data_IF_701717988901
#
_entry.id   IF_701717988901
#
_cell.length_a   1.000
_cell.length_b   1.000
_cell.length_c   1.000
_cell.angle_alpha   90.00
_cell.angle_beta   90.00
_cell.angle_gamma   90.00
#
_symmetry.space_group_name_H-M   'P 1'
#
loop_
_entity.id
_entity.type
_entity.pdbx_description
1 polymer ?
#
# COMPACT_ATOMS: atom_id res chain seq x y z
N UNK A 1 21.75 -10.19 -56.41
CA UNK A 1 22.34 -10.05 -55.20
C UNK A 1 21.65 -10.16 -53.99
N UNK A 2 22.30 -11.22 -52.98
CA UNK A 2 21.18 -12.18 -51.89
C UNK A 2 21.53 -10.86 -50.67
N UNK A 3 20.55 -10.07 -50.36
CA UNK A 3 20.38 -8.82 -49.16
C UNK A 3 20.75 -10.19 -47.72
N UNK A 4 21.41 -10.76 -47.09
CA UNK A 4 21.45 -11.09 -45.75
C UNK A 4 20.98 -9.98 -44.67
N UNK A 5 19.50 -10.12 -44.22
CA UNK A 5 18.53 -9.11 -43.36
C UNK A 5 18.90 -9.74 -41.85
N UNK A 6 19.50 -8.57 -41.48
CA UNK A 6 20.14 -8.90 -40.13
C UNK A 6 19.15 -9.00 -39.03
N UNK A 7 18.78 -10.41 -38.18
CA UNK A 7 17.52 -10.71 -37.52
C UNK A 7 17.33 -9.36 -36.77
N UNK A 8 18.28 -8.61 -35.92
CA UNK A 8 17.91 -8.27 -34.97
C UNK A 8 17.80 -6.43 -35.42
N UNK A 9 18.10 -6.25 -36.73
CA UNK A 9 17.78 -4.41 -37.55
C UNK A 9 16.40 -5.03 -37.61
N UNK A 10 15.94 -6.64 -37.96
CA UNK A 10 14.34 -6.34 -38.87
C UNK A 10 13.58 -6.64 -37.59
N UNK A 11 13.92 -7.12 -36.27
CA UNK A 11 13.33 -6.76 -34.94
C UNK A 11 12.90 -5.14 -34.42
N UNK A 12 14.10 -4.61 -34.49
CA UNK A 12 14.32 -3.22 -34.31
C UNK A 12 13.22 -2.38 -34.99
N UNK A 13 13.32 -2.63 -36.46
CA UNK A 13 12.19 -1.82 -37.39
C UNK A 13 10.98 -2.25 -37.10
N UNK A 14 10.62 -3.53 -36.49
CA UNK A 14 9.66 -3.97 -36.44
C UNK A 14 8.49 -3.77 -35.07
N UNK A 15 9.49 -3.43 -34.34
CA UNK A 15 8.89 -2.86 -32.85
C UNK A 15 9.26 -1.88 -32.95
N UNK A 16 9.78 -0.67 -33.57
CA UNK A 16 9.73 0.46 -34.02
C UNK A 16 8.60 1.16 -34.56
N UNK A 17 8.27 0.41 -36.17
CA UNK A 17 7.00 0.05 -36.68
C UNK A 17 5.86 0.10 -35.67
N UNK A 18 5.74 -0.69 -35.15
CA UNK A 18 4.55 -0.79 -33.82
C UNK A 18 4.57 0.17 -32.89
N UNK A 19 5.97 0.22 -32.20
CA UNK A 19 5.33 1.50 -31.21
C UNK A 19 4.96 2.68 -32.07
N UNK A 20 5.47 3.09 -33.27
CA UNK A 20 4.71 3.99 -34.08
C UNK A 20 3.13 3.92 -34.48
N UNK A 21 2.67 2.76 -34.51
CA UNK A 21 1.70 2.33 -34.87
C UNK A 21 0.84 1.93 -33.24
N UNK A 22 1.31 2.02 -32.48
CA UNK A 22 1.13 2.30 -31.08
C UNK A 22 0.78 3.85 -30.75
N UNK A 23 2.09 4.50 -31.16
CA UNK A 23 1.72 6.00 -30.62
C UNK A 23 0.67 6.70 -31.98
N UNK A 24 0.67 6.24 -32.66
CA UNK A 24 -0.38 7.37 -33.88
C UNK A 24 -1.93 6.46 -33.51
N UNK A 25 -1.76 5.30 -33.46
CA UNK A 25 -3.10 4.13 -32.78
C UNK A 25 -4.36 5.24 -31.69
N UNK A 26 -3.09 5.53 -30.76
CA UNK A 26 -3.63 6.10 -29.23
C UNK A 26 -4.44 7.70 -30.04
N UNK A 27 -4.18 8.42 -31.25
CA UNK A 27 -4.81 9.38 -31.77
C UNK A 27 -6.24 9.29 -32.67
N UNK A 28 -6.35 7.76 -32.99
CA UNK A 28 -7.26 8.20 -33.71
C UNK A 28 -7.81 6.19 -33.93
N UNK A 29 -9.52 6.00 -33.59
CA UNK A 29 -10.18 5.41 -34.10
C UNK A 29 -11.71 5.82 -34.83
N UNK A 30 -11.81 4.91 -35.47
CA UNK A 30 -13.22 5.18 -36.66
C UNK A 30 -14.03 4.61 -36.21
N UNK A 31 -15.16 5.39 -36.00
CA UNK A 31 -16.81 4.29 -36.73
C UNK A 31 -17.61 5.27 -36.71
N UNK A 32 -18.36 4.85 -37.89
CA UNK A 32 -19.28 5.89 -38.73
C UNK A 32 -20.56 5.82 -38.24
N UNK A 33 -21.34 6.68 -38.40
CA UNK A 33 -22.57 7.42 -38.80
C UNK A 33 -23.39 7.29 -40.14
N UNK A 34 -24.27 6.50 -40.14
CA UNK A 34 -25.26 6.77 -41.52
C UNK A 34 -26.41 7.06 -40.70
N UNK A 35 -27.39 8.15 -41.45
CA UNK A 35 -27.43 8.77 -42.92
C UNK A 35 -27.49 10.29 -42.41
N UNK A 36 -26.76 10.85 -43.81
CA UNK A 36 -27.39 11.45 -45.29
C UNK A 36 -26.37 12.43 -45.46
N UNK A 37 -25.41 12.19 -46.41
CA UNK A 37 -24.10 12.78 -47.30
C UNK A 37 -23.33 14.09 -46.76
N UNK A 38 -22.55 13.94 -47.20
CA UNK A 38 -20.84 14.36 -46.40
C UNK A 38 -20.74 14.12 -45.32
N UNK A 39 -19.99 13.04 -44.78
CA UNK A 39 -18.85 12.47 -44.19
C UNK A 39 -17.98 13.63 -43.55
N UNK A 40 -18.57 14.65 -42.51
CA UNK A 40 -18.02 15.49 -41.57
C UNK A 40 -17.66 14.39 -40.21
N UNK A 41 -17.09 13.82 -39.98
CA UNK A 41 -16.32 13.13 -38.41
C UNK A 41 -15.78 14.58 -37.97
N UNK A 42 -16.33 15.23 -37.09
CA UNK A 42 -15.66 15.66 -36.13
C UNK A 42 -14.68 15.52 -35.02
N UNK A 43 -13.46 15.11 -34.97
CA UNK A 43 -12.95 14.31 -33.82
C UNK A 43 -13.09 15.85 -32.85
N UNK A 44 -13.48 15.09 -31.72
CA UNK A 44 -13.64 16.28 -30.21
C UNK A 44 -12.00 15.66 -29.63
N UNK A 45 -11.86 16.38 -29.25
CA UNK A 45 -10.42 16.47 -28.37
C UNK A 45 -10.87 15.88 -26.97
N UNK A 46 -9.73 14.92 -25.95
CA UNK A 46 -9.80 14.00 -25.09
C UNK A 46 -10.43 15.22 -23.72
N UNK A 47 -10.07 16.80 -24.11
CA UNK A 47 -10.65 17.55 -22.77
C UNK A 47 -12.30 17.91 -22.95
N UNK A 48 -13.23 17.21 -23.87
CA UNK A 48 -14.74 17.40 -24.50
C UNK A 48 -15.44 16.31 -24.23
N UNK A 49 -14.59 15.07 -24.18
CA UNK A 49 -15.35 13.76 -23.42
C UNK A 49 -16.17 13.75 -22.03
N UNK A 50 -17.26 13.84 -21.76
CA UNK A 50 -18.26 13.88 -20.67
C UNK A 50 -17.69 12.93 -19.79
N UNK A 51 -17.26 13.40 -18.87
CA UNK A 51 -17.08 12.29 -17.28
C UNK A 51 -17.91 10.90 -17.76
N UNK A 52 -19.52 11.64 -17.43
CA UNK A 52 -20.49 10.14 -18.09
C UNK A 52 -19.76 9.23 -19.12
N UNK A 53 -19.31 9.48 -20.11
CA UNK A 53 -19.10 8.67 -21.52
C UNK A 53 -17.61 7.87 -21.13
N UNK A 54 -17.17 8.29 -20.01
CA UNK A 54 -15.81 7.77 -19.76
C UNK A 54 -16.32 6.07 -18.53
N UNK A 55 -17.09 6.64 -17.84
CA UNK A 55 -17.82 5.61 -16.78
C UNK A 55 -18.27 4.54 -17.39
N UNK A 56 -19.29 5.00 -18.71
CA UNK A 56 -20.26 4.11 -19.48
C UNK A 56 -19.12 3.23 -19.77
N UNK A 57 -18.03 3.23 -20.22
CA UNK A 57 -17.12 2.00 -21.00
C UNK A 57 -16.34 1.70 -20.10
N UNK A 58 -16.01 2.01 -18.66
CA UNK A 58 -15.27 1.40 -17.45
C UNK A 58 -15.99 0.46 -16.96
N UNK A 59 -17.23 0.03 -16.82
CA UNK A 59 -18.06 -0.16 -16.01
C UNK A 59 -18.24 -1.70 -17.08
N UNK A 60 -18.08 -2.18 -18.26
CA UNK A 60 -18.06 -3.17 -18.81
C UNK A 60 -16.55 -4.05 -19.17
N UNK A 61 -15.67 -3.27 -18.73
CA UNK A 61 -14.18 -4.01 -19.24
C UNK A 61 -13.63 -4.39 -18.03
N UNK A 62 -14.17 -4.98 -16.71
CA UNK A 62 -13.60 -5.62 -15.72
C UNK A 62 -13.76 -7.01 -16.19
N UNK A 63 -12.07 -7.47 -16.15
CA UNK A 63 -12.56 -8.93 -15.80
C UNK A 63 -12.28 -9.25 -14.53
N UNK A 64 -13.39 -10.55 -14.24
CA UNK A 64 -13.55 -11.01 -12.37
C UNK A 64 -12.84 -11.30 -12.44
N UNK A 65 -11.96 -11.35 -11.19
CA UNK A 65 -10.74 -12.02 -10.51
C UNK A 65 -11.54 -12.23 -8.90
N UNK A 66 -10.86 -13.33 -8.09
CA UNK A 66 -11.09 -13.37 -6.64
C UNK A 66 -10.15 -13.40 -6.04
N UNK A 67 -9.31 -12.40 -5.42
CA UNK A 67 -7.59 -12.09 -5.23
C UNK A 67 -7.59 -11.47 -3.63
N UNK A 68 -6.75 -11.59 -2.77
CA UNK A 68 -6.65 -11.02 -1.60
C UNK A 68 -5.45 -10.14 -1.87
N UNK A 69 -5.47 -8.26 -1.83
CA UNK A 69 -4.74 -7.34 -2.20
C UNK A 69 -4.08 -7.00 -0.68
N UNK A 70 -3.67 -6.39 -0.73
CA UNK A 70 -3.03 -5.69 0.54
C UNK A 70 -2.60 -3.92 0.33
N UNK A 71 -3.20 -3.27 0.75
CA UNK A 71 -2.75 -1.63 0.34
C UNK A 71 -0.92 -1.36 0.45
N UNK A 72 -0.72 -1.18 -0.17
CA UNK A 72 0.95 -0.40 -0.14
C UNK A 72 1.36 0.34 0.44
N UNK A 73 0.00 1.62 0.76
CA UNK A 73 0.27 2.95 1.60
C UNK A 73 -1.19 3.27 1.80
N UNK A 74 -1.17 4.27 2.81
CA UNK A 74 -2.36 4.80 3.29
C UNK A 74 -3.43 5.28 2.01
N UNK A 75 -4.38 5.23 1.72
CA UNK A 75 -5.37 5.41 0.05
C UNK A 75 -6.94 5.47 0.93
N UNK A 76 -7.44 5.57 -0.20
CA UNK A 76 -8.58 5.86 -0.60
C UNK A 76 -9.52 4.81 -1.22
N UNK A 77 -11.16 4.22 -0.55
CA UNK A 77 -11.62 4.57 -1.77
C UNK A 77 -13.10 4.54 -2.36
N UNK A 78 -13.37 4.62 -3.67
CA UNK A 78 -13.87 5.56 -4.19
C UNK A 78 -15.34 5.07 -5.06
N UNK A 79 -16.23 5.90 -4.83
CA UNK A 79 -17.35 5.05 -5.08
C UNK A 79 -17.37 5.31 -6.58
N UNK A 80 -16.49 5.35 -7.40
CA UNK A 80 -16.13 4.90 -8.89
C UNK A 80 -15.11 5.64 -9.59
N UNK A 81 -14.64 5.17 -10.54
CA UNK A 81 -13.51 4.25 -10.99
C UNK A 81 -12.68 5.86 -11.58
N UNK A 82 -12.54 6.91 -10.59
CA UNK A 82 -11.99 8.31 -10.64
C UNK A 82 -11.68 8.90 -9.53
N UNK A 83 -10.19 9.72 -9.40
CA UNK A 83 -10.15 10.47 -8.73
C UNK A 83 -10.72 11.29 -7.38
N UNK A 84 -12.05 12.15 -8.02
CA UNK A 84 -13.19 13.16 -7.83
C UNK A 84 -14.26 12.61 -7.66
N UNK A 85 -14.02 11.53 -7.48
CA UNK A 85 -15.83 10.94 -6.98
C UNK A 85 -16.02 11.15 -5.22
N UNK A 86 -16.65 10.34 -4.81
CA UNK A 86 -17.47 10.60 -3.45
C UNK A 86 -16.60 9.63 -2.75
N UNK A 87 -15.55 9.66 -1.76
CA UNK A 87 -15.13 8.70 -1.40
C UNK A 87 -15.39 8.00 -0.13
N UNK A 88 -15.49 6.55 0.10
CA UNK A 88 -16.40 5.70 0.94
C UNK A 88 -15.84 5.12 1.95
N UNK A 89 -14.13 5.28 1.50
CA UNK A 89 -13.02 4.69 2.89
C UNK A 89 -11.84 5.36 2.78
N UNK A 90 -11.62 5.82 4.05
CA UNK A 90 -9.83 5.62 3.89
C UNK A 90 -9.53 4.78 4.62
N UNK A 91 -8.47 3.94 4.74
CA UNK A 91 -7.76 3.01 4.83
C UNK A 91 -6.10 3.58 4.68
N UNK A 92 -6.06 2.66 6.08
CA UNK A 92 -3.92 2.51 6.66
C UNK A 92 -3.90 1.33 5.91
N UNK A 93 -2.20 1.95 5.47
CA UNK A 93 -1.38 0.49 4.97
C UNK A 93 -1.38 -0.10 5.98
N UNK A 94 -1.17 -1.26 4.97
CA UNK A 94 -1.15 -3.07 4.85
C UNK A 94 -2.83 -3.79 5.19
N UNK A 95 -3.93 -3.03 5.02
CA UNK A 95 -4.68 -2.83 5.26
C UNK A 95 -5.37 -4.08 3.90
N UNK A 96 -6.04 -4.74 3.99
CA UNK A 96 -6.40 -6.12 3.39
C UNK A 96 -7.72 -6.27 2.82
N UNK A 97 -7.62 -6.34 1.46
CA UNK A 97 -9.04 -6.15 0.46
C UNK A 97 -9.35 -7.57 -0.48
N UNK A 98 -10.54 -7.71 -1.01
CA UNK A 98 -10.64 -8.39 -1.77
C UNK A 98 -10.87 -7.26 -3.21
N UNK A 99 -10.00 -7.78 -4.04
CA UNK A 99 -9.89 -7.51 -5.66
C UNK A 99 -10.79 -8.65 -6.35
N UNK A 100 -11.98 -7.29 -7.09
CA UNK A 100 -12.76 -8.61 -7.29
C UNK A 100 -13.05 -8.29 -9.31
N UNK A 101 -12.63 -7.08 -9.69
CA UNK A 101 -12.50 -6.93 -11.00
C UNK A 101 -10.79 -5.76 -11.36
N UNK A 102 -10.17 -6.49 -13.04
CA UNK A 102 -9.03 -6.03 -12.84
C UNK A 102 -9.61 -5.40 -14.09
N UNK A 103 -8.65 -4.32 -14.55
CA UNK A 103 -8.78 -3.82 -15.97
C UNK A 103 -7.16 -3.26 -16.58
N UNK A 104 -7.00 -2.63 -17.94
CA UNK A 104 -5.93 -2.07 -18.23
C UNK A 104 -5.61 -0.90 -17.77
N UNK A 105 -6.57 -0.11 -16.98
CA UNK A 105 -6.91 1.16 -16.63
C UNK A 105 -6.27 1.68 -15.44
N UNK A 106 -6.71 2.80 -14.51
CA UNK A 106 -6.17 3.01 -13.53
C UNK A 106 -6.88 2.67 -12.19
N UNK A 107 -7.91 2.13 -12.58
CA UNK A 107 -9.00 1.50 -11.58
C UNK A 107 -9.58 0.36 -11.50
N UNK A 108 -9.75 -0.18 -10.12
CA UNK A 108 -9.44 -1.75 -10.02
C UNK A 108 -10.58 -1.57 -9.14
N UNK A 109 -12.25 -3.06 -9.50
CA UNK A 109 -12.90 -2.86 -8.71
C UNK A 109 -12.08 -4.06 -7.29
N UNK A 110 -13.16 -3.28 -6.06
CA UNK A 110 -12.80 -3.70 -4.74
C UNK A 110 -13.87 -4.42 -3.99
N UNK A 111 -14.06 -5.07 -3.24
CA UNK A 111 -15.25 -5.31 -2.41
C UNK A 111 -14.53 -4.94 -0.66
N UNK A 112 -14.81 -4.14 -0.21
CA UNK A 112 -14.57 -3.84 1.22
C UNK A 112 -15.59 -3.25 1.96
N UNK A 113 -15.64 -3.96 3.71
CA UNK A 113 -17.07 -4.01 4.32
C UNK A 113 -18.23 -4.60 3.22
N UNK A 114 -18.26 -5.52 2.90
CA UNK A 114 -20.02 -5.85 1.43
C UNK A 114 -20.42 -5.04 0.68
N UNK A 115 -19.40 -3.57 0.47
CA UNK A 115 -19.62 -2.74 -0.38
C UNK A 115 -18.60 -2.87 -1.47
N UNK A 116 -19.00 -2.76 -2.71
CA UNK A 116 -18.54 -2.48 -4.22
C UNK A 116 -17.77 -1.54 -4.18
N UNK A 117 -16.47 -1.01 -4.32
CA UNK A 117 -15.48 0.32 -4.57
C UNK A 117 -14.76 0.21 -5.73
N UNK A 118 -13.45 1.42 -5.92
CA UNK A 118 -12.85 1.59 -6.83
C UNK A 118 -11.82 1.88 -5.78
N UNK A 119 -10.50 1.58 -6.00
CA UNK A 119 -8.94 1.89 -6.09
C UNK A 119 -7.91 2.03 -6.91
N UNK A 120 -7.22 2.86 -6.91
CA UNK A 120 -5.56 3.21 -7.77
C UNK A 120 -4.88 1.55 -7.94
N UNK A 121 -4.75 1.13 -8.83
CA UNK A 121 -4.61 -0.42 -9.37
C UNK A 121 -2.92 -0.15 -8.26
N UNK A 122 -2.23 1.02 -8.24
CA UNK A 122 -0.85 1.54 -7.62
C UNK A 122 -0.78 1.29 -6.02
N UNK A 123 -2.06 1.31 -5.58
CA UNK A 123 -1.97 1.41 -3.93
C UNK A 123 -2.30 0.15 -3.33
N UNK A 124 -2.17 -1.11 -4.34
CA UNK A 124 -2.32 -2.46 -3.68
C UNK A 124 -1.46 -3.67 -4.52
N UNK A 125 -1.31 -4.03 -3.83
CA UNK A 125 -0.73 -5.92 -4.00
C UNK A 125 -1.17 -6.75 -3.93
N UNK A 126 -0.78 -7.81 -4.59
CA UNK A 126 -1.48 -9.35 -4.74
C UNK A 126 -0.41 -10.12 -4.46
N UNK A 127 0.92 -9.34 -4.68
CA UNK A 127 2.38 -10.37 -4.63
C UNK A 127 2.69 -10.63 -2.94
N UNK A 128 2.83 -12.17 -2.47
CA UNK A 128 2.99 -12.10 -1.13
C UNK A 128 4.48 -11.98 -0.66
N UNK A 129 5.56 -11.66 -1.61
CA UNK A 129 6.87 -11.05 -1.70
C UNK A 129 7.36 -10.00 -1.58
N UNK A 130 6.19 -9.11 -2.23
CA UNK A 130 6.08 -7.54 -2.15
C UNK A 130 5.96 -7.17 -1.00
N UNK A 131 4.76 -8.02 -0.41
CA UNK A 131 3.91 -8.01 0.98
C UNK A 131 5.14 -7.64 2.11
N UNK A 132 5.87 -8.96 2.16
CA UNK A 132 6.72 -9.28 2.73
C UNK A 132 8.40 -8.58 3.24
N UNK A 133 8.91 -8.23 1.82
CA UNK A 133 9.42 -6.94 1.34
C UNK A 133 9.26 -5.69 1.78
N UNK A 134 8.35 -5.38 1.69
CA UNK A 134 7.89 -4.02 2.69
C UNK A 134 7.89 -4.07 4.30
N UNK A 135 7.12 -5.10 4.37
CA UNK A 135 7.35 -5.14 5.93
C UNK A 135 8.23 -5.65 6.82
N UNK A 136 9.82 -6.48 5.80
CA UNK A 136 10.89 -6.12 6.24
C UNK A 136 11.95 -4.68 6.20
N UNK A 137 11.51 -3.94 5.02
CA UNK A 137 12.00 -2.80 4.77
C UNK A 137 11.64 -1.37 6.12
N UNK A 138 10.34 -2.06 7.06
CA UNK A 138 10.47 -0.83 8.19
C UNK A 138 11.60 -1.68 9.28
N UNK A 139 12.30 -2.31 9.32
CA UNK A 139 13.43 -2.85 10.14
C UNK A 139 14.48 -1.82 9.96
N UNK A 140 14.99 -1.32 10.84
CA UNK A 140 16.01 -0.48 11.26
C UNK A 140 17.14 -0.97 10.87
N UNK A 141 17.69 -1.51 10.38
CA UNK A 141 19.34 -1.96 9.64
C UNK A 141 20.41 -1.35 10.24
N UNK A 142 20.52 -0.14 10.60
CA UNK A 142 21.75 0.47 11.07
C UNK A 142 21.98 -0.07 12.51
N UNK A 143 21.45 -1.06 13.30
CA UNK A 143 21.93 -1.02 14.77
C UNK A 143 22.81 -2.47 14.51
N UNK A 144 23.80 -2.71 15.01
CA UNK A 144 25.07 -3.54 15.02
C UNK A 144 25.03 -4.15 16.34
N UNK A 145 24.05 -3.59 17.65
CA UNK A 145 24.23 -4.57 18.59
C UNK A 145 23.14 -5.46 18.57
N UNK A 146 23.16 -6.40 20.04
CA UNK A 146 22.82 -7.26 20.18
C UNK A 146 20.84 -6.96 19.45
N UNK A 147 20.25 -7.62 18.90
CA UNK A 147 18.75 -7.52 18.98
C UNK A 147 18.04 -8.81 19.45
N UNK A 148 17.08 -7.96 20.20
CA UNK A 148 16.12 -8.30 21.68
C UNK A 148 15.31 -9.55 21.04
N UNK A 149 15.61 -10.84 20.99
CA UNK A 149 14.72 -12.32 20.98
C UNK A 149 14.02 -12.72 22.19
N UNK A 150 13.46 -13.92 21.80
CA UNK A 150 13.12 -14.56 22.97
C UNK A 150 13.84 -15.52 23.86
N UNK A 151 15.14 -15.52 23.39
CA UNK A 151 15.91 -16.25 24.20
C UNK A 151 17.08 -15.42 24.57
N UNK A 152 17.02 -13.96 24.56
CA UNK A 152 18.03 -13.00 24.82
C UNK A 152 17.23 -12.58 26.50
N UNK A 153 16.45 -12.84 25.91
CA UNK A 153 14.74 -12.09 27.33
C UNK A 153 15.02 -10.28 27.30
N UNK A 154 16.50 -9.90 27.84
CA UNK A 154 17.25 -8.82 27.74
C UNK A 154 18.18 -8.31 26.75
N UNK A 155 18.46 -7.16 26.27
CA UNK A 155 19.33 -6.61 25.44
C UNK A 155 19.69 -5.05 26.07
N UNK A 156 20.76 -4.72 25.72
CA UNK A 156 21.15 -3.17 25.40
C UNK A 156 20.88 -2.55 24.15
N UNK A 157 19.93 -1.77 23.59
CA UNK A 157 19.75 -1.22 22.50
C UNK A 157 20.31 0.00 22.28
N UNK A 158 19.46 0.67 21.45
CA UNK A 158 19.99 2.68 21.30
C UNK A 158 19.90 3.23 22.29
N UNK A 159 18.80 2.76 22.56
CA UNK A 159 18.16 3.39 23.96
C UNK A 159 18.58 3.36 25.40
N UNK A 160 19.44 2.30 25.70
CA UNK A 160 19.32 1.41 26.78
C UNK A 160 19.24 0.68 27.03
N UNK A 161 18.03 -0.12 28.20
CA UNK A 161 17.64 -1.45 28.26
C UNK A 161 16.52 -1.73 27.61
N UNK A 162 16.38 -2.67 27.14
CA UNK A 162 15.31 -3.17 26.12
C UNK A 162 15.09 -4.26 26.77
N UNK A 163 13.60 -4.63 26.86
CA UNK A 163 12.80 -5.77 27.35
C UNK A 163 11.78 -5.96 26.82
N UNK A 164 11.15 -7.10 26.66
CA UNK A 164 9.79 -7.51 26.39
C UNK A 164 8.39 -7.71 27.12
N UNK A 165 7.38 -7.49 26.47
CA UNK A 165 5.84 -7.97 26.94
C UNK A 165 5.30 -8.60 26.30
N UNK A 166 4.20 -10.03 26.55
CA UNK A 166 3.30 -10.20 25.86
C UNK A 166 1.71 -9.88 25.98
N UNK A 167 1.22 -9.03 26.00
CA UNK A 167 0.03 -7.93 26.56
C UNK A 167 -1.20 -8.19 25.10
N UNK A 168 -2.23 -8.58 25.88
CA UNK A 168 -3.36 -8.52 24.85
C UNK A 168 -3.28 -6.73 24.59
N UNK A 169 -3.48 -6.26 23.24
CA UNK A 169 -3.40 -5.04 23.23
C UNK A 169 -4.58 -3.63 22.72
N UNK A 170 -5.51 -4.62 23.23
CA UNK A 170 -6.83 -4.18 22.72
C UNK A 170 -7.08 -2.73 23.70
N UNK A 171 -6.70 -2.96 24.75
CA UNK A 171 -6.98 -1.47 25.66
C UNK A 171 -5.57 -0.21 24.89
N UNK A 172 -4.09 -0.83 25.24
CA UNK A 172 -3.04 0.07 24.10
C UNK A 172 -3.63 0.48 22.75
N UNK A 173 -4.29 -0.29 22.05
CA UNK A 173 -4.35 0.55 20.90
C UNK A 173 -5.84 1.46 21.27
N UNK A 174 -7.20 1.04 21.35
CA UNK A 174 -7.86 1.94 22.30
C UNK A 174 -7.70 3.10 22.67
N UNK A 175 -6.42 3.30 23.17
CA UNK A 175 -5.72 4.41 24.06
C UNK A 175 -5.17 4.98 22.48
N UNK A 176 -4.58 4.39 21.70
CA UNK A 176 -3.85 5.02 20.59
C UNK A 176 -5.30 5.63 19.53
N UNK A 177 -5.94 4.93 19.87
CA UNK A 177 -7.28 5.26 18.58
C UNK A 177 -7.55 6.37 18.88
N UNK A 178 -7.84 6.33 20.43
CA UNK A 178 -8.35 7.94 21.14
C UNK A 178 -7.54 8.93 20.62
N UNK A 179 -6.60 9.20 20.72
CA UNK A 179 -5.42 9.94 20.53
C UNK A 179 -5.11 10.62 18.61
N UNK A 180 -6.43 9.74 17.73
CA UNK A 180 -6.26 9.84 16.78
C UNK A 180 -5.44 8.96 16.15
N UNK A 181 -4.78 8.19 16.15
CA UNK A 181 -3.60 7.01 15.43
C UNK A 181 -4.77 5.68 14.46
N UNK A 182 -4.61 6.27 13.30
CA UNK A 182 -5.38 4.79 12.14
C UNK A 182 -4.67 3.74 11.85
N UNK A 183 -3.42 4.04 11.97
CA UNK A 183 -2.36 3.18 11.73
C UNK A 183 -2.89 1.13 11.99
N UNK A 184 -2.91 0.32 10.48
CA UNK A 184 -3.16 -1.05 11.16
C UNK A 184 -2.35 -1.75 12.24
N UNK A 185 -2.87 -2.22 13.18
CA UNK A 185 -2.20 -3.07 13.98
C UNK A 185 -1.72 -4.30 13.33
N UNK A 186 -1.05 -5.03 13.65
CA UNK A 186 -0.15 -6.28 12.74
C UNK A 186 0.61 -6.96 13.32
N UNK A 187 1.30 -8.61 13.68
CA UNK A 187 2.38 -9.07 13.92
C UNK A 187 3.29 -9.30 12.91
N UNK A 188 4.80 -9.11 13.34
CA UNK A 188 5.80 -8.99 12.34
C UNK A 188 5.96 -10.46 12.25
N UNK A 189 6.74 -11.11 11.41
CA UNK A 189 7.21 -12.92 11.09
C UNK A 189 7.77 -12.66 12.33
N UNK A 190 8.76 -12.16 13.12
CA UNK A 190 9.46 -12.46 13.90
C UNK A 190 8.55 -11.92 15.34
N UNK A 191 7.60 -12.07 15.14
CA UNK A 191 6.49 -11.98 16.34
C UNK A 191 6.57 -10.72 17.14
N UNK A 192 7.13 -9.57 16.63
CA UNK A 192 6.87 -8.34 17.26
C UNK A 192 5.73 -7.63 16.71
N UNK A 193 4.83 -7.10 17.68
CA UNK A 193 3.61 -6.57 17.69
C UNK A 193 4.09 -5.07 16.91
N UNK A 194 3.31 -5.02 15.89
CA UNK A 194 3.31 -3.48 15.00
C UNK A 194 2.22 -2.69 14.91
N UNK A 195 2.08 -0.99 14.79
CA UNK A 195 1.54 -0.25 14.53
C UNK A 195 1.95 0.48 13.27
N UNK A 196 1.56 0.49 12.09
CA UNK A 196 2.12 0.60 11.03
C UNK A 196 3.30 0.29 10.81
N UNK A 197 4.14 1.37 10.10
CA UNK A 197 5.45 0.75 10.45
C UNK A 197 6.49 0.87 11.07
N UNK A 198 5.77 0.87 12.47
CA UNK A 198 6.57 0.93 13.71
C UNK A 198 6.20 -0.31 15.05
N UNK A 199 7.63 -0.92 15.87
CA UNK A 199 7.41 -1.54 16.69
C UNK A 199 7.07 -0.76 17.94
N UNK A 200 5.68 -1.50 17.98
CA UNK A 200 5.05 -1.29 19.94
C UNK A 200 5.62 -1.18 21.02
N UNK A 201 6.21 0.15 21.55
CA UNK A 201 7.05 -0.22 22.39
C UNK A 201 5.94 0.80 23.96
N UNK A 202 6.64 -0.09 24.98
CA UNK A 202 6.18 0.84 26.25
C UNK A 202 7.74 1.77 26.39
N UNK A 203 7.09 2.76 27.07
CA UNK A 203 8.57 4.07 27.70
C UNK A 203 8.08 4.44 29.06
N UNK A 204 8.58 5.59 29.23
CA UNK A 204 8.44 6.24 30.20
C UNK A 204 8.10 8.00 29.86
N UNK A 205 6.74 7.68 29.98
CA UNK A 205 6.18 8.90 29.40
C UNK A 205 5.58 10.36 29.49
N UNK A 206 7.19 10.19 30.61
CA UNK A 206 7.35 11.78 30.86
C UNK A 206 9.23 12.31 30.20
N UNK A 207 9.43 11.16 29.34
CA UNK A 207 10.56 11.50 28.63
C UNK A 207 9.95 11.30 26.99
N UNK A 208 9.29 10.08 26.87
CA UNK A 208 8.51 10.06 25.46
C UNK A 208 7.30 9.95 25.74
N UNK A 209 6.21 10.52 25.45
CA UNK A 209 4.81 10.89 25.20
C UNK A 209 4.21 9.41 24.33
N UNK A 210 3.16 9.31 24.69
CA UNK A 210 2.43 8.18 23.14
C UNK A 210 2.45 8.52 22.04
N UNK A 211 2.85 8.01 21.31
CA UNK A 211 2.97 8.35 19.94
C UNK A 211 4.24 8.98 19.48
N UNK A 212 5.63 9.12 20.38
CA UNK A 212 6.86 9.35 20.01
C UNK A 212 7.44 8.50 19.30
N UNK A 213 8.40 8.38 18.38
CA UNK A 213 9.24 7.65 18.39
C UNK A 213 10.78 7.57 18.70
N UNK A 214 11.16 6.36 18.82
CA UNK A 214 12.27 6.10 19.61
C UNK A 214 13.03 4.42 18.73
N UNK A 215 14.40 4.56 18.67
CA UNK A 215 14.77 3.80 17.75
C UNK A 215 15.08 2.57 18.98
N UNK A 216 14.68 1.30 18.66
CA UNK A 216 15.23 0.06 19.26
C UNK A 216 15.49 -0.81 18.67
N UNK A 217 16.45 -1.95 19.30
CA UNK A 217 16.94 -2.92 18.65
C UNK A 217 16.03 -3.35 17.58
N UNK A 218 14.93 -3.63 17.31
CA UNK A 218 13.94 -4.46 16.58
C UNK A 218 13.23 -3.55 15.14
N UNK A 219 13.70 -1.98 15.10
CA UNK A 219 13.65 -0.88 14.40
C UNK A 219 13.18 0.20 14.96
N UNK A 220 12.63 1.61 14.11
CA UNK A 220 11.61 2.08 15.23
C UNK A 220 10.26 2.33 16.14
N UNK A 221 10.69 2.35 16.85
CA UNK A 221 9.57 2.01 18.03
C UNK A 221 8.96 3.21 18.25
N UNK A 222 7.52 2.70 17.92
CA UNK A 222 6.21 4.09 18.44
C UNK A 222 5.89 3.53 20.10
N UNK A 223 6.12 4.84 20.93
CA UNK A 223 5.19 4.78 22.05
C UNK A 223 3.98 4.96 22.37
N UNK A 224 3.29 3.49 22.54
CA UNK A 224 1.79 3.24 22.74
C UNK A 224 1.75 3.13 24.57
N UNK A 225 2.52 2.35 25.60
CA UNK A 225 2.02 1.99 26.53
C UNK A 225 3.09 2.71 27.25
N UNK A 226 3.00 2.90 28.76
CA UNK A 226 3.96 2.46 29.73
C UNK A 226 4.04 1.35 31.34
N UNK A 227 4.86 1.43 32.08
CA UNK A 227 4.70 0.21 32.65
C UNK A 227 5.74 0.54 34.12
N UNK A 228 5.73 0.01 35.17
CA UNK A 228 6.57 0.54 36.49
C UNK A 228 7.44 -0.18 36.15
N UNK A 229 8.25 -0.40 35.37
CA UNK A 229 9.97 -0.10 35.00
C UNK A 229 10.35 1.14 34.89
N UNK A 230 9.55 2.06 34.36
CA UNK A 230 10.03 3.65 34.03
C UNK A 230 10.18 3.87 35.46
N UNK A 231 9.76 3.70 36.21
CA UNK A 231 10.23 4.64 37.88
C UNK A 231 11.70 3.99 38.46
N UNK A 232 12.21 3.26 37.85
CA UNK A 232 13.16 2.52 38.27
C UNK A 232 14.22 2.23 37.26
N UNK A 233 14.28 2.20 36.01
CA UNK A 233 15.16 2.72 34.85
C UNK A 233 14.43 3.58 33.94
N UNK A 234 14.18 4.73 34.20
CA UNK A 234 13.38 5.84 32.60
C UNK A 234 13.92 5.91 31.56
N UNK A 235 14.97 5.05 30.92
CA UNK A 235 15.02 5.08 29.42
C UNK A 235 15.04 3.28 29.14
N UNK A 236 14.77 2.68 30.21
CA UNK A 236 14.06 1.35 29.30
C UNK A 236 12.98 1.44 28.13
N UNK A 237 12.93 0.53 27.33
CA UNK A 237 11.95 0.19 26.54
C UNK A 237 11.43 -1.06 26.63
N UNK A 238 10.28 -1.13 26.72
CA UNK A 238 9.31 -2.68 26.54
C UNK A 238 8.81 -2.90 25.60
N UNK A 239 9.22 -4.09 24.91
CA UNK A 239 8.49 -4.10 23.27
C UNK A 239 7.74 -4.67 23.22
N UNK A 240 6.94 -4.74 22.61
CA UNK A 240 5.46 -5.30 22.49
C UNK A 240 5.55 -6.77 21.51
N UNK A 241 5.25 -8.22 21.88
CA UNK A 241 5.85 -9.00 21.40
C UNK A 241 4.81 -10.03 21.46
N UNK A 242 4.78 -11.39 20.30
CA UNK A 242 3.36 -12.23 20.47
C UNK A 242 4.30 -13.71 21.06
N UNK A 243 5.72 -13.87 21.45
CA UNK A 243 6.27 -14.85 21.99
C UNK A 243 6.48 -14.94 23.45
#
# INVERSE_FOLDING_TARGET
>A
MTIEINFKTLLLVIIMTIGLFYSFSDKMELKQSVESDENIIELLSKEQQSIADRILYFENEFETVNKKAVLTEKTVLYSRPFSNSGILFELPKYEEITLIGENSFDYWKVVYQDKECYINKNSITTDKEVVKAMKDATYNHNWKGKVLNAYLGVVTGPNGKETYYNLNMNGVLAIMRRMGNTDKYWIRDDGVKMLGDYVMVAANLDLYPRGSLVECSLGIGIVCDTGGFAKRNPTQLDIAVNW
#
